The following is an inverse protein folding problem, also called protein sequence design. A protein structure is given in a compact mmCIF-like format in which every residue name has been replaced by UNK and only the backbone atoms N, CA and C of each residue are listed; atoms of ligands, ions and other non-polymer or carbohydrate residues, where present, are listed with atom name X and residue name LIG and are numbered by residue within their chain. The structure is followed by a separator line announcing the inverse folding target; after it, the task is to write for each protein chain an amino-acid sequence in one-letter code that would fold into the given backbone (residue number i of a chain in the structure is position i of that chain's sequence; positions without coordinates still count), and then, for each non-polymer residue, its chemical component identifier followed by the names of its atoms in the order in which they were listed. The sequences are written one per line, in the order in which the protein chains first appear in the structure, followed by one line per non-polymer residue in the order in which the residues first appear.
data_IF_750378269094
#
_entry.id   IF_750378269094
#
_cell.length_a   1.000
_cell.length_b   1.000
_cell.length_c   1.000
_cell.angle_alpha   90.00
_cell.angle_beta   90.00
_cell.angle_gamma   90.00
#
_symmetry.space_group_name_H-M   'P 1'
#
loop_
_entity.id
_entity.type
_entity.pdbx_description
1 polymer ?
#
# COMPACT_ATOMS: atom_id res chain seq x y z
N UNK A 1 -45.49 -25.62 65.53
CA UNK A 1 -46.05 -24.83 64.36
C UNK A 1 -45.11 -23.82 64.11
N UNK A 2 -43.70 -24.24 63.55
CA UNK A 2 -42.93 -23.03 62.49
C UNK A 2 -41.79 -23.64 61.86
N UNK A 3 -42.24 -24.05 60.76
CA UNK A 3 -41.06 -24.52 59.67
C UNK A 3 -40.15 -23.71 59.36
N UNK A 4 -38.55 -24.08 59.56
CA UNK A 4 -37.25 -23.41 59.02
C UNK A 4 -37.07 -23.22 57.66
N UNK A 5 -37.91 -22.12 56.66
CA UNK A 5 -37.29 -22.61 55.19
C UNK A 5 -35.46 -21.74 54.93
N UNK A 6 -34.89 -23.02 54.89
CA UNK A 6 -33.66 -22.15 54.06
C UNK A 6 -33.58 -21.78 52.39
N UNK A 7 -33.19 -20.84 52.81
CA UNK A 7 -32.96 -19.65 51.23
C UNK A 7 -31.76 -19.95 50.58
N UNK A 8 -31.90 -20.70 49.52
CA UNK A 8 -30.70 -21.19 48.68
C UNK A 8 -31.19 -19.77 47.45
N UNK A 9 -29.91 -18.64 47.55
CA UNK A 9 -29.67 -17.83 46.62
C UNK A 9 -29.59 -18.10 45.25
N UNK A 10 -29.74 -18.03 44.02
CA UNK A 10 -29.22 -18.28 42.79
C UNK A 10 -28.20 -17.47 42.35
N UNK A 11 -27.12 -17.67 41.85
CA UNK A 11 -26.13 -16.86 41.27
C UNK A 11 -26.56 -16.46 40.00
N UNK A 12 -26.62 -15.90 39.66
CA UNK A 12 -27.29 -14.98 38.01
C UNK A 12 -25.78 -15.38 37.60
N UNK A 13 -25.19 -16.10 36.76
CA UNK A 13 -23.72 -15.89 35.69
C UNK A 13 -23.98 -15.09 34.85
N UNK A 14 -24.27 -13.93 34.06
CA UNK A 14 -24.25 -12.94 32.63
C UNK A 14 -22.94 -13.53 32.21
N UNK A 15 -22.84 -14.12 31.04
CA UNK A 15 -22.33 -14.14 30.32
C UNK A 15 -21.43 -13.19 29.97
N UNK A 16 -20.43 -12.41 30.13
CA UNK A 16 -19.62 -10.91 29.17
C UNK A 16 -19.54 -11.83 28.14
N UNK A 17 -20.06 -11.11 26.58
CA UNK A 17 -19.99 -11.16 25.37
C UNK A 17 -19.66 -10.47 24.56
N UNK A 18 -17.61 -10.73 25.23
CA UNK A 18 -16.58 -9.75 24.77
C UNK A 18 -16.79 -9.98 23.06
N UNK A 19 -17.41 -8.72 22.74
CA UNK A 19 -17.17 -8.93 20.73
C UNK A 19 -15.92 -7.85 20.59
N UNK A 20 -15.07 -9.35 20.41
CA UNK A 20 -13.69 -8.46 19.80
C UNK A 20 -14.02 -7.70 18.14
N UNK A 21 -14.06 -6.52 18.44
CA UNK A 21 -13.76 -5.35 17.44
C UNK A 21 -12.60 -5.96 16.72
N UNK A 22 -13.05 -6.56 15.65
CA UNK A 22 -11.82 -6.86 14.66
C UNK A 22 -11.50 -5.27 14.04
N UNK A 23 -10.24 -4.83 14.01
CA UNK A 23 -10.21 -3.78 13.56
C UNK A 23 -10.21 -4.23 11.81
N UNK A 24 -10.78 -3.84 11.23
CA UNK A 24 -10.50 -4.23 9.99
C UNK A 24 -9.41 -2.95 9.22
N UNK A 25 -8.60 -3.81 8.63
CA UNK A 25 -7.92 -2.47 7.88
C UNK A 25 -8.28 -2.22 6.17
N UNK A 26 -8.27 -0.74 6.38
CA UNK A 26 -9.22 0.12 5.10
C UNK A 26 -9.02 -0.37 3.56
N UNK A 27 -9.58 -0.94 2.91
CA UNK A 27 -9.48 -1.67 1.62
C UNK A 27 -8.95 -0.82 0.53
N UNK A 28 -8.52 -1.47 -0.24
CA UNK A 28 -8.07 -0.57 -1.44
C UNK A 28 -8.76 0.03 -2.40
N UNK A 29 -10.19 -0.08 -2.28
CA UNK A 29 -10.97 0.46 -2.86
C UNK A 29 -11.63 1.31 -1.76
N UNK A 30 -12.08 1.34 -0.63
CA UNK A 30 -12.10 2.74 0.50
C UNK A 30 -11.51 3.70 0.54
N UNK A 31 -9.74 3.44 0.37
CA UNK A 31 -8.48 4.55 0.52
C UNK A 31 -8.84 4.93 -0.63
N UNK A 32 -9.27 4.41 -2.10
CA UNK A 32 -9.50 5.01 -3.30
C UNK A 32 -10.44 6.04 -3.15
N UNK A 33 -11.55 5.37 -2.99
CA UNK A 33 -13.19 6.51 -2.84
C UNK A 33 -12.52 7.79 -1.98
N UNK A 34 -11.51 7.09 -0.82
CA UNK A 34 -11.37 8.59 0.19
C UNK A 34 -10.56 9.73 -0.69
N UNK A 35 -9.56 9.22 -1.24
CA UNK A 35 -8.36 10.14 -2.11
C UNK A 35 -9.30 10.54 -3.37
N UNK A 36 -10.07 9.92 -3.87
CA UNK A 36 -11.20 10.59 -5.22
C UNK A 36 -12.32 11.90 -4.37
N UNK A 37 -12.60 11.54 -3.69
CA UNK A 37 -13.76 12.10 -2.72
C UNK A 37 -12.95 13.86 -2.02
N UNK A 38 -11.97 13.39 -1.70
CA UNK A 38 -10.82 14.75 -1.32
C UNK A 38 -10.55 15.69 -2.38
N UNK A 39 -10.01 14.92 -3.49
CA UNK A 39 -9.83 15.63 -4.53
C UNK A 39 -10.40 15.97 -5.29
N UNK A 40 -11.67 15.42 -5.56
CA UNK A 40 -13.11 16.55 -5.99
C UNK A 40 -14.08 17.04 -5.35
N UNK A 41 -13.33 17.15 -3.56
CA UNK A 41 -14.60 18.21 -2.77
C UNK A 41 -13.71 19.62 -3.07
N UNK A 42 -14.27 20.68 -3.85
CA UNK A 42 -13.93 22.11 -4.29
C UNK A 42 -14.69 22.86 -2.96
N UNK A 43 -14.97 22.63 -1.49
CA UNK A 43 -15.22 24.02 -0.55
C UNK A 43 -14.00 24.86 -0.75
N UNK A 44 -14.71 25.75 -0.26
CA UNK A 44 -13.97 27.09 0.06
C UNK A 44 -13.42 27.18 2.00
N UNK A 45 -14.62 26.49 2.31
CA UNK A 45 -13.47 26.07 3.54
C UNK A 45 -14.13 24.36 4.54
N UNK A 46 -13.18 24.24 5.66
CA UNK A 46 -13.93 22.85 6.36
C UNK A 46 -14.80 23.67 7.41
N UNK A 47 -15.95 24.31 7.61
CA UNK A 47 -16.99 25.25 8.41
C UNK A 47 -16.07 26.31 8.95
N UNK A 48 -15.12 26.29 10.24
CA UNK A 48 -14.52 27.35 10.52
C UNK A 48 -12.80 27.16 9.84
N UNK A 49 -12.23 26.14 9.60
CA UNK A 49 -11.41 26.20 9.13
C UNK A 49 -10.53 26.00 8.10
N UNK A 50 -9.67 25.92 6.92
CA UNK A 50 -8.94 26.39 5.88
C UNK A 50 -9.73 24.58 5.36
N UNK A 51 -9.67 25.05 3.66
CA UNK A 51 -10.07 24.47 2.64
C UNK A 51 -9.18 22.93 2.88
N UNK A 52 -7.80 23.13 3.20
CA UNK A 52 -7.21 22.05 3.26
C UNK A 52 -7.16 21.18 4.31
N UNK A 53 -8.26 21.35 5.34
CA UNK A 53 -7.88 20.69 6.56
C UNK A 53 -9.19 19.24 6.20
N UNK A 54 -9.71 19.57 4.90
CA UNK A 54 -11.06 18.54 4.83
C UNK A 54 -11.07 17.97 3.23
N UNK A 55 -10.30 18.87 2.63
CA UNK A 55 -10.60 18.63 0.75
C UNK A 55 -9.42 18.80 0.01
N UNK A 56 -8.86 18.45 -0.80
CA UNK A 56 -7.68 18.86 -1.76
C UNK A 56 -6.99 17.59 -1.45
N UNK A 57 -5.53 17.13 -2.08
CA UNK A 57 -4.64 15.88 -1.55
C UNK A 57 -3.28 16.79 -0.94
N UNK A 58 -3.09 16.72 -0.05
CA UNK A 58 -1.52 17.08 0.19
C UNK A 58 -0.66 15.59 -0.30
N UNK A 59 -0.14 16.60 -1.05
CA UNK A 59 1.15 14.81 -1.44
C UNK A 59 2.40 15.46 -1.19
N UNK A 60 3.51 14.88 -0.90
CA UNK A 60 5.06 14.76 -0.63
C UNK A 60 5.24 13.40 -1.56
N UNK A 61 6.56 14.12 -2.73
CA UNK A 61 7.32 13.13 -3.21
C UNK A 61 8.39 12.72 -2.56
N UNK A 62 9.21 11.53 -2.44
CA UNK A 62 10.18 11.12 -1.87
C UNK A 62 11.01 10.32 -2.58
N UNK A 63 12.21 10.84 -1.64
CA UNK A 63 13.45 9.53 -2.10
C UNK A 63 13.75 8.85 -1.31
N UNK A 64 13.71 7.19 -1.38
CA UNK A 64 14.03 6.47 -0.52
C UNK A 64 15.58 6.16 -0.43
N UNK A 65 15.92 6.05 1.02
CA UNK A 65 17.72 5.79 1.47
C UNK A 65 17.99 4.74 0.22
N UNK A 66 19.40 4.99 -0.34
CA UNK A 66 20.19 3.35 -0.35
C UNK A 66 21.18 3.00 0.28
N UNK A 67 20.74 1.90 0.73
CA UNK A 67 21.66 1.15 1.71
C UNK A 67 22.83 0.77 1.04
N UNK A 68 22.82 0.82 -0.46
CA UNK A 68 24.45 0.80 -0.92
C UNK A 68 25.24 1.58 -0.68
N UNK A 69 24.49 3.12 -0.51
CA UNK A 69 25.70 4.25 -0.28
C UNK A 69 25.85 4.47 0.77
N UNK A 70 25.38 3.57 2.05
CA UNK A 70 25.15 3.76 3.41
C UNK A 70 23.99 4.62 4.05
N UNK A 71 23.42 5.17 2.99
CA UNK A 71 21.82 5.50 3.53
C UNK A 71 21.01 5.38 4.21
N UNK A 72 20.70 5.79 5.55
CA UNK A 72 19.48 5.22 6.37
C UNK A 72 18.54 6.17 6.71
N UNK A 73 17.49 6.16 6.14
CA UNK A 73 16.07 6.92 6.83
C UNK A 73 14.72 6.34 6.66
N UNK A 74 13.77 6.46 7.16
CA UNK A 74 12.44 6.36 6.87
C UNK A 74 11.68 7.47 5.96
N UNK A 75 11.28 7.68 5.08
CA UNK A 75 10.37 8.58 3.75
C UNK A 75 9.39 9.38 4.50
N UNK A 76 8.90 8.86 5.73
CA UNK A 76 7.61 9.78 6.91
C UNK A 76 8.24 10.41 7.58
N UNK A 77 9.68 10.25 8.25
CA UNK A 77 10.07 11.07 9.15
C UNK A 77 10.92 12.17 8.79
N UNK A 78 10.74 13.35 9.55
CA UNK A 78 11.60 14.98 9.05
C UNK A 78 12.74 14.48 8.40
N UNK A 79 12.87 14.78 7.09
CA UNK A 79 14.76 15.21 7.01
C UNK A 79 15.35 16.16 7.70
N UNK A 80 16.68 15.73 7.64
CA UNK A 80 17.61 16.97 8.59
C UNK A 80 17.27 18.58 8.59
N UNK A 81 17.55 19.06 7.08
CA UNK A 81 16.32 20.04 6.91
C UNK A 81 15.29 20.65 7.62
N UNK A 82 14.04 19.63 7.64
CA UNK A 82 13.10 20.05 7.99
C UNK A 82 12.73 19.68 9.35
N UNK A 83 14.21 19.43 10.02
CA UNK A 83 14.04 19.00 11.24
C UNK A 83 14.54 20.70 12.14
N UNK A 84 15.88 20.93 11.43
CA UNK A 84 16.36 22.34 11.30
C UNK A 84 15.41 23.94 11.35
N UNK A 85 14.69 23.42 10.30
CA UNK A 85 13.05 24.63 10.30
C UNK A 85 11.82 24.03 10.92
N UNK A 86 12.33 22.95 11.62
CA UNK A 86 10.56 22.72 12.11
C UNK A 86 9.62 22.38 11.60
N UNK A 87 9.69 22.25 9.99
CA UNK A 87 8.50 22.07 8.82
C UNK A 87 9.25 21.51 7.90
N UNK A 88 8.58 20.75 6.97
CA UNK A 88 8.48 19.82 5.98
C UNK A 88 7.51 20.07 4.90
N UNK A 89 7.69 20.19 3.77
CA UNK A 89 7.22 20.97 2.29
C UNK A 89 6.36 19.67 1.78
N UNK A 90 5.51 19.92 1.86
CA UNK A 90 4.37 19.39 0.42
C UNK A 90 3.65 20.11 -0.41
N UNK A 91 3.16 19.11 -1.62
CA UNK A 91 2.11 20.09 -2.18
C UNK A 91 0.96 20.05 -1.69
N UNK A 92 0.40 20.35 -2.90
CA UNK A 92 -1.87 20.84 -2.44
C UNK A 92 -1.92 20.31 -4.18
N UNK A 93 -3.11 19.30 -4.73
CA UNK A 93 -3.45 19.26 -5.77
C UNK A 93 -5.23 19.30 -5.38
N UNK A 94 -6.20 19.84 -6.25
CA UNK A 94 -7.57 19.89 -6.34
C UNK A 94 -8.17 19.86 -7.72
N UNK A 95 -9.62 19.12 -7.83
CA UNK A 95 -10.29 19.25 -9.28
C UNK A 95 -10.44 20.51 -9.59
N UNK A 96 -10.52 21.45 -8.87
CA UNK A 96 -10.95 23.08 -9.41
C UNK A 96 -9.68 23.66 -9.81
N UNK A 97 -8.47 23.31 -10.80
CA UNK A 97 -7.77 23.71 -11.18
C UNK A 97 -6.27 24.51 -10.55
N UNK A 98 -6.09 23.39 -9.59
CA UNK A 98 -5.20 23.29 -8.54
C UNK A 98 -4.15 21.68 -8.89
N UNK A 99 -3.49 22.03 -10.36
CA UNK A 99 -3.19 21.07 -11.20
C UNK A 99 -1.76 21.26 -11.32
N UNK A 100 -0.74 20.29 -11.52
CA UNK A 100 0.76 20.15 -11.88
C UNK A 100 0.95 18.67 -12.16
N UNK A 101 2.22 19.09 -13.19
CA UNK A 101 2.13 17.59 -13.67
C UNK A 101 3.18 16.48 -13.13
N UNK A 102 3.78 16.85 -12.26
CA UNK A 102 4.37 16.12 -11.40
C UNK A 102 4.98 15.79 -10.24
N UNK A 103 5.11 14.86 -9.09
CA UNK A 103 5.21 15.14 -7.61
C UNK A 103 6.95 16.25 -7.19
N UNK A 104 6.98 16.57 -7.87
CA UNK A 104 8.17 17.70 -8.19
C UNK A 104 9.54 16.09 -7.53
N UNK A 105 10.58 17.57 -7.98
CA UNK A 105 12.34 17.15 -7.63
C UNK A 105 12.38 15.85 -7.85
N UNK A 106 12.36 15.78 -9.21
CA UNK A 106 12.45 14.07 -9.91
C UNK A 106 12.25 12.85 -9.14
N UNK A 107 10.82 12.74 -7.96
CA UNK A 107 10.54 11.82 -7.55
C UNK A 107 9.67 11.06 -8.52
N UNK A 108 9.19 9.81 -8.45
CA UNK A 108 7.87 9.41 -8.74
C UNK A 108 7.01 8.27 -7.98
N UNK A 109 7.44 8.54 -6.51
CA UNK A 109 6.61 7.84 -5.15
C UNK A 109 6.65 9.14 -4.35
N UNK A 110 5.81 8.59 -3.37
CA UNK A 110 6.02 9.28 -2.02
C UNK A 110 4.35 8.69 -1.17
N UNK A 111 3.89 9.72 -0.46
CA UNK A 111 2.76 9.86 0.47
C UNK A 111 1.69 10.80 0.05
N UNK A 112 0.39 10.27 0.61
CA UNK A 112 -0.39 11.18 0.72
C UNK A 112 -0.56 11.45 2.40
N UNK A 113 -1.04 13.00 2.71
CA UNK A 113 -1.02 13.25 3.91
C UNK A 113 -2.53 13.38 4.32
N UNK A 114 -3.05 12.49 5.33
CA UNK A 114 -4.38 12.42 5.97
C UNK A 114 -5.01 13.89 6.34
N UNK A 115 -5.62 14.59 6.00
CA UNK A 115 -6.43 15.69 6.40
C UNK A 115 -6.78 15.94 7.79
N UNK A 116 -6.46 17.10 8.40
CA UNK A 116 -6.86 17.42 9.79
C UNK A 116 -8.26 17.12 10.40
N UNK A 117 -9.45 16.83 9.42
CA UNK A 117 -10.74 17.38 9.54
C UNK A 117 -10.96 15.10 9.90
N UNK A 118 -9.86 14.28 9.42
CA UNK A 118 -10.34 12.67 8.95
C UNK A 118 -9.55 12.45 10.27
N UNK A 119 -8.22 13.00 11.32
CA UNK A 119 -7.96 12.14 12.04
C UNK A 119 -8.25 12.43 13.01
N UNK A 120 -8.25 10.60 14.09
CA UNK A 120 -8.88 10.11 14.95
C UNK A 120 -7.51 10.11 15.65
N UNK A 121 -7.94 10.15 16.99
CA UNK A 121 -7.23 9.21 18.36
C UNK A 121 -6.58 8.09 17.60
N UNK A 122 -5.78 7.67 18.06
CA UNK A 122 -4.45 7.93 18.74
C UNK A 122 -3.73 8.82 17.69
N UNK A 123 -3.68 8.87 16.51
CA UNK A 123 -3.14 10.52 15.32
C UNK A 123 -3.31 11.62 15.83
N UNK A 124 -2.01 12.13 15.41
CA UNK A 124 -1.86 13.22 15.88
C UNK A 124 -1.98 14.36 14.37
N UNK A 125 -2.63 14.97 13.71
CA UNK A 125 -2.94 15.79 12.95
C UNK A 125 -1.48 16.60 12.30
N UNK A 126 -0.99 17.34 11.28
CA UNK A 126 0.07 17.98 10.81
C UNK A 126 -0.61 19.43 10.43
N UNK A 127 -0.26 20.63 10.91
CA UNK A 127 -0.64 21.60 10.86
C UNK A 127 0.07 22.82 9.10
N UNK A 128 -0.59 23.03 8.76
CA UNK A 128 -0.05 23.74 7.72
C UNK A 128 0.53 25.49 8.28
N UNK A 129 1.81 25.57 7.93
CA UNK A 129 2.03 26.92 8.60
C UNK A 129 1.75 28.11 7.35
N UNK A 130 2.51 28.16 6.35
CA UNK A 130 2.42 28.92 5.52
C UNK A 130 2.02 28.01 4.02
N UNK A 131 1.10 28.27 2.75
CA UNK A 131 1.26 28.42 1.51
C UNK A 131 1.38 28.92 0.22
N UNK A 132 2.07 28.86 -0.40
CA UNK A 132 2.77 28.90 -1.68
C UNK A 132 2.04 28.53 -2.86
N UNK A 133 1.78 29.54 -3.80
CA UNK A 133 0.89 29.12 -5.30
C UNK A 133 1.82 28.59 -6.04
N UNK A 134 3.07 28.59 -5.91
CA UNK A 134 4.15 27.82 -6.80
C UNK A 134 5.18 27.19 -6.13
N UNK A 135 6.03 26.35 -6.40
CA UNK A 135 7.17 26.02 -5.70
C UNK A 135 8.15 27.20 -4.97
N UNK A 136 8.35 27.61 -4.08
CA UNK A 136 9.07 28.64 -3.29
C UNK A 136 10.31 28.52 -2.91
N UNK A 137 11.08 27.27 -2.85
CA UNK A 137 12.52 26.81 -2.42
C UNK A 137 12.64 27.03 -1.12
N UNK A 138 11.22 26.34 0.00
CA UNK A 138 11.25 27.07 0.94
C UNK A 138 12.39 26.55 1.67
N UNK A 139 13.06 25.17 1.67
CA UNK A 139 14.39 25.03 2.50
C UNK A 139 15.47 26.06 2.05
N UNK A 140 15.34 26.84 1.43
CA UNK A 140 16.45 28.25 1.91
C UNK A 140 15.51 29.58 2.56
N UNK A 141 14.78 29.10 3.00
CA UNK A 141 13.43 30.61 3.63
C UNK A 141 13.57 30.52 5.22
N UNK A 142 13.67 31.54 5.57
CA UNK A 142 13.82 32.14 7.11
C UNK A 142 12.14 31.69 7.59
N UNK A 143 12.28 31.53 9.18
CA UNK A 143 10.81 31.61 9.20
C UNK A 143 9.59 30.44 8.95
N UNK A 144 10.94 29.25 9.59
CA UNK A 144 10.52 27.91 9.23
C UNK A 144 10.00 27.44 7.87
N UNK A 145 10.46 27.74 6.89
CA UNK A 145 9.96 28.02 5.46
C UNK A 145 9.26 28.75 4.69
N UNK A 146 8.76 29.88 5.64
CA UNK A 146 7.38 30.71 5.08
C UNK A 146 7.95 32.03 4.71
N UNK A 147 9.37 32.62 5.45
CA UNK A 147 9.86 34.13 5.27
C UNK A 147 10.42 34.33 4.29
N UNK A 148 11.69 35.22 4.60
CA UNK A 148 12.44 35.52 3.84
C UNK A 148 13.31 34.61 2.82
N UNK A 149 13.57 34.53 1.61
CA UNK A 149 14.45 33.82 0.70
C UNK A 149 16.06 34.24 1.17
N UNK A 150 16.64 33.30 1.38
CA UNK A 150 18.31 34.04 1.34
C UNK A 150 19.22 34.05 0.02
N UNK A 151 18.44 33.19 -0.73
CA UNK A 151 18.42 33.88 -2.35
C UNK A 151 18.71 34.60 -2.81
N UNK A 152 17.50 34.98 -2.38
CA UNK A 152 17.18 36.70 -3.28
C UNK A 152 17.53 38.04 -2.34
N UNK A 153 17.44 39.43 -3.26
CA UNK A 153 17.83 40.38 -2.65
C UNK A 153 17.06 41.14 -2.04
N UNK A 154 15.66 41.45 -2.39
CA UNK A 154 14.58 41.52 -1.97
C UNK A 154 14.18 41.04 -0.48
N UNK A 155 13.80 41.31 0.36
CA UNK A 155 13.56 40.36 1.79
C UNK A 155 12.13 40.65 1.40
N UNK A 156 11.16 39.05 1.39
CA UNK A 156 10.46 38.62 1.64
C UNK A 156 9.28 38.50 3.02
N UNK A 157 8.61 39.13 3.00
CA UNK A 157 7.72 38.34 4.40
C UNK A 157 6.74 37.83 3.87
N UNK A 158 5.77 36.95 4.97
CA UNK A 158 4.68 36.54 4.60
C UNK A 158 3.69 37.65 3.99
N UNK A 159 3.02 36.80 2.79
CA UNK A 159 2.40 37.90 2.48
C UNK A 159 0.85 38.74 3.04
N UNK A 160 0.86 38.91 4.22
CA UNK A 160 -0.31 39.46 4.82
C UNK A 160 0.45 40.81 5.30
N UNK A 161 2.06 40.42 5.70
CA UNK A 161 2.90 41.54 5.80
C UNK A 161 3.86 42.25 5.07
N UNK A 162 3.41 42.03 3.87
CA UNK A 162 4.30 42.57 2.48
C UNK A 162 3.43 44.41 2.35
N UNK A 163 3.89 45.15 2.51
CA UNK A 163 3.97 46.63 2.06
C UNK A 163 3.72 47.30 0.71
N UNK A 164 2.70 47.43 0.54
CA UNK A 164 1.17 46.69 0.75
C UNK A 164 0.53 45.44 1.42
N UNK A 165 0.31 45.35 2.30
CA UNK A 165 -0.44 43.63 2.92
C UNK A 165 -1.11 42.82 1.40
N UNK A 166 -0.83 41.85 0.69
CA UNK A 166 -1.22 40.80 0.36
C UNK A 166 -2.14 40.30 0.84
N UNK A 167 -3.19 40.28 0.29
CA UNK A 167 -4.75 39.50 1.02
C UNK A 167 -6.12 38.94 -0.09
N UNK A 168 -5.17 39.21 -1.22
CA UNK A 168 -6.52 38.83 -2.26
C UNK A 168 -5.67 37.62 -3.24
N UNK A 169 -6.05 37.15 -4.58
CA UNK A 169 -5.43 35.88 -5.06
C UNK A 169 -5.18 37.06 -5.89
N UNK A 170 -5.22 38.50 -6.70
CA UNK A 170 -5.39 39.42 -7.66
C UNK A 170 -3.76 40.29 -6.85
N UNK A 171 -4.22 40.75 -5.95
CA UNK A 171 -2.53 41.22 -5.15
C UNK A 171 -1.51 40.36 -5.21
N UNK A 172 -1.76 38.66 -4.95
CA UNK A 172 -0.37 38.03 -5.22
C UNK A 172 0.08 38.25 -6.35
N UNK A 173 -1.41 37.98 -7.63
CA UNK A 173 -0.71 37.81 -8.87
C UNK A 173 0.11 38.98 -9.67
N UNK A 174 -0.58 40.26 -8.95
CA UNK A 174 0.26 41.16 -9.20
C UNK A 174 1.42 41.77 -8.52
N UNK A 175 1.84 41.41 -7.81
CA UNK A 175 3.27 40.81 -7.01
C UNK A 175 4.10 40.04 -7.56
N UNK A 176 3.31 38.60 -7.99
CA UNK A 176 4.23 37.54 -8.57
C UNK A 176 4.65 37.49 -9.85
N UNK A 177 3.63 38.58 -10.89
CA UNK A 177 4.01 38.51 -12.26
C UNK A 177 4.83 39.77 -12.51
N UNK A 178 5.29 40.80 -11.45
CA UNK A 178 6.14 42.03 -11.55
C UNK A 178 7.62 41.39 -11.70
N UNK A 179 8.24 39.96 -11.50
CA UNK A 179 8.94 39.43 -11.54
C UNK A 179 9.16 38.52 -12.97
N UNK A 180 8.71 38.33 -14.05
CA UNK A 180 8.17 37.71 -15.02
C UNK A 180 9.01 37.47 -15.88
N UNK A 181 10.54 38.18 -15.82
CA UNK A 181 11.52 38.54 -16.36
C UNK A 181 12.61 38.37 -15.53
N UNK A 182 12.25 37.72 -14.52
CA UNK A 182 13.65 37.39 -13.00
C UNK A 182 13.51 35.83 -12.86
N UNK A 183 14.72 35.41 -13.37
CA UNK A 183 14.95 33.98 -13.03
C UNK A 183 14.98 33.46 -11.64
N UNK A 184 14.66 34.23 -10.16
CA UNK A 184 14.35 33.90 -9.66
C UNK A 184 12.92 34.12 -8.89
N UNK A 185 12.14 34.57 -9.98
CA UNK A 185 10.46 34.66 -9.56
C UNK A 185 9.55 33.54 -8.63
N UNK A 186 10.05 32.89 -8.97
CA UNK A 186 9.22 31.57 -8.25
C UNK A 186 9.77 31.91 -6.62
N UNK A 187 11.41 32.23 -6.41
CA UNK A 187 11.61 32.23 -5.00
C UNK A 187 10.97 34.12 -4.00
N UNK A 188 10.65 34.78 -5.29
CA UNK A 188 10.72 35.87 -4.53
C UNK A 188 8.98 36.28 -4.76
N UNK A 189 8.28 35.57 -4.44
CA UNK A 189 6.82 35.15 -4.48
C UNK A 189 6.49 35.17 -2.79
N UNK A 190 5.79 35.86 -2.01
CA UNK A 190 5.32 35.69 -0.73
C UNK A 190 4.53 34.55 -0.46
N UNK A 191 4.48 33.79 0.86
CA UNK A 191 3.91 32.53 0.97
C UNK A 191 2.91 33.13 1.90
N UNK A 192 1.22 32.59 2.02
CA UNK A 192 0.23 32.80 3.09
C UNK A 192 0.62 32.56 4.22
N UNK A 193 0.88 33.04 4.99
CA UNK A 193 0.47 32.62 6.85
C UNK A 193 -0.51 32.03 7.30
N UNK A 194 -0.41 31.06 8.09
CA UNK A 194 -1.50 30.13 8.62
C UNK A 194 -1.11 29.80 10.02
N UNK A 195 -0.29 30.04 10.36
CA UNK A 195 0.10 29.95 12.34
C UNK A 195 -0.74 30.95 13.14
N UNK A 196 -0.89 30.70 14.68
CA UNK A 196 -0.62 31.64 15.49
C UNK A 196 -0.18 32.69 15.62
N UNK A 197 -0.44 33.50 15.86
CA UNK A 197 -2.45 33.89 16.34
C UNK A 197 -2.99 34.09 15.51
N UNK A 198 -3.36 34.43 14.44
CA UNK A 198 -4.33 34.17 13.46
C UNK A 198 -5.18 33.32 14.05
N UNK A 199 -6.34 33.80 14.06
CA UNK A 199 -7.85 33.32 14.08
C UNK A 199 -8.72 32.32 12.96
N UNK A 200 -9.18 31.71 13.13
CA UNK A 200 -9.50 30.57 11.99
C UNK A 200 -9.98 31.30 10.89
N UNK A 201 -10.94 32.28 10.80
CA UNK A 201 -11.21 33.43 9.78
C UNK A 201 -9.97 33.64 8.96
N UNK A 202 -8.62 34.33 9.49
CA UNK A 202 -7.95 34.62 8.81
C UNK A 202 -7.27 33.63 8.14
N UNK A 203 -7.02 32.48 8.87
CA UNK A 203 -6.27 31.12 8.02
C UNK A 203 -7.27 30.37 6.96
N UNK A 204 -8.56 31.25 6.87
CA UNK A 204 -9.95 30.78 5.85
C UNK A 204 -9.25 31.42 4.81
N UNK A 205 -9.39 33.03 4.72
CA UNK A 205 -9.04 33.62 3.76
C UNK A 205 -7.81 33.75 3.54
N UNK A 206 -6.69 33.30 4.26
CA UNK A 206 -5.15 32.97 3.74
C UNK A 206 -5.12 31.44 2.41
N UNK A 207 -5.97 30.77 2.67
CA UNK A 207 -5.96 29.79 2.09
C UNK A 207 -6.48 29.83 0.75
N UNK A 208 -7.85 30.65 1.22
CA UNK A 208 -8.50 30.68 -0.38
C UNK A 208 -8.02 31.67 -1.33
N UNK A 209 -7.31 33.13 -0.48
CA UNK A 209 -6.36 33.41 -1.58
C UNK A 209 -4.84 32.64 -1.87
N UNK A 210 -4.50 31.76 -1.39
CA UNK A 210 -3.40 30.85 -2.10
C UNK A 210 -4.13 29.96 -3.18
N UNK A 211 -5.28 29.76 -3.22
CA UNK A 211 -6.12 28.81 -3.91
C UNK A 211 -6.76 29.28 -4.97
N UNK A 212 -7.37 30.94 -4.61
CA UNK A 212 -7.72 31.60 -6.20
C UNK A 212 -6.11 32.07 -6.94
N UNK A 213 -5.02 32.59 -6.01
CA UNK A 213 -3.76 32.62 -6.92
C UNK A 213 -3.17 31.92 -7.70
N UNK A 214 -3.45 30.68 -7.04
CA UNK A 214 -2.68 28.96 -7.81
C UNK A 214 -4.17 29.01 -9.35
N UNK A 215 -5.15 29.23 -9.38
CA UNK A 215 -6.08 29.33 -10.27
C UNK A 215 -5.93 30.11 -11.46
N UNK A 216 -5.19 31.43 -10.86
CA UNK A 216 -4.87 32.36 -12.11
C UNK A 216 -3.77 32.26 -12.68
N UNK A 217 -2.57 31.77 -11.76
CA UNK A 217 -1.21 31.23 -12.87
C UNK A 217 -0.87 29.99 -13.39
N UNK A 218 -1.87 29.39 -13.24
CA UNK A 218 -1.72 27.96 -13.58
C UNK A 218 -1.36 27.90 -15.26
N UNK A 219 -0.56 28.29 -15.86
CA UNK A 219 0.06 27.87 -17.24
C UNK A 219 1.76 27.72 -17.13
N UNK A 220 3.06 28.25 -17.06
CA UNK A 220 4.07 28.12 -17.17
C UNK A 220 3.95 27.26 -16.01
N UNK A 221 3.52 27.48 -14.59
CA UNK A 221 3.41 27.21 -13.37
C UNK A 221 2.87 25.83 -13.41
N UNK A 222 2.20 25.22 -13.99
CA UNK A 222 1.88 23.93 -14.24
C UNK A 222 2.88 22.96 -14.47
N UNK A 223 4.02 23.10 -14.50
CA UNK A 223 5.39 22.58 -14.78
C UNK A 223 5.73 22.39 -13.22
N UNK A 224 5.61 23.20 -12.34
CA UNK A 224 5.78 23.00 -11.10
C UNK A 224 4.55 22.87 -9.70
N UNK A 225 5.39 22.36 -9.18
CA UNK A 225 4.15 22.10 -7.71
C UNK A 225 3.60 23.36 -6.89
N UNK A 226 2.79 23.08 -6.36
CA UNK A 226 2.61 24.44 -5.21
C UNK A 226 3.24 23.56 -3.73
N UNK A 227 2.97 24.51 -2.94
CA UNK A 227 4.24 24.48 -1.97
C UNK A 227 3.60 24.62 -0.38
N UNK A 228 3.14 23.71 0.38
CA UNK A 228 3.08 24.23 1.62
C UNK A 228 3.95 24.13 2.69
N UNK A 229 3.95 24.89 3.77
CA UNK A 229 4.99 24.21 5.04
C UNK A 229 4.25 23.77 6.10
N UNK A 230 4.79 22.30 6.21
CA UNK A 230 3.70 21.47 7.50
C UNK A 230 4.73 21.50 8.73
N UNK A 231 3.84 21.75 10.25
CA UNK A 231 4.95 21.01 11.52
C UNK A 231 5.01 19.50 11.23
N UNK A 232 6.07 19.60 11.32
CA UNK A 232 7.10 18.11 11.73
C UNK A 232 6.52 17.26 12.70
N UNK A 233 5.84 16.31 12.05
CA UNK A 233 5.11 14.72 12.76
C UNK A 233 6.15 14.61 14.14
N UNK A 234 5.90 13.87 15.35
CA UNK A 234 6.69 12.82 15.84
C UNK A 234 7.05 11.84 15.03
N UNK A 235 8.64 11.42 15.45
CA UNK A 235 9.11 9.79 14.67
C UNK A 235 8.19 8.75 14.23
N UNK A 236 8.15 8.21 13.41
CA UNK A 236 6.87 7.42 12.91
C UNK A 236 5.14 7.63 13.05
N UNK A 237 4.81 8.97 13.65
CA UNK A 237 3.45 9.07 13.97
C UNK A 237 2.57 9.63 12.58
N UNK A 238 3.93 10.31 11.78
CA UNK A 238 2.93 11.27 10.18
C UNK A 238 1.76 10.63 10.07
N UNK A 239 0.56 10.92 9.75
CA UNK A 239 -0.53 10.76 9.25
C UNK A 239 -0.84 10.46 8.03
N UNK A 240 0.30 9.23 7.65
CA UNK A 240 -0.01 9.24 6.29
C UNK A 240 -1.83 8.47 5.76
N UNK A 241 -2.93 9.25 4.35
CA UNK A 241 -3.65 8.28 3.94
C UNK A 241 -3.33 7.10 3.27
N UNK A 242 -2.28 7.43 2.14
CA UNK A 242 -1.51 6.02 1.51
C UNK A 242 -0.74 6.30 1.06
N UNK A 243 -0.06 5.52 0.65
CA UNK A 243 1.23 5.88 -0.03
C UNK A 243 0.80 5.91 -1.38
N UNK A 244 1.97 6.26 -2.80
CA UNK A 244 1.80 6.67 -4.22
C UNK A 244 2.90 6.43 -4.63
N UNK A 245 2.31 6.33 -6.47
CA UNK A 245 3.71 5.68 -7.23
C UNK A 245 3.02 6.93 -8.47
N UNK A 246 3.86 7.57 -9.25
CA UNK A 246 3.15 8.30 -10.27
C UNK A 246 3.54 7.58 -11.97
N UNK A 247 3.91 6.63 -12.04
CA UNK A 247 4.93 5.89 -12.97
C UNK A 247 5.75 4.47 -12.55
N UNK A 248 5.84 4.21 -13.30
CA UNK A 248 6.53 2.46 -13.19
C UNK A 248 8.06 2.60 -12.47
N UNK A 249 8.49 3.71 -12.52
CA UNK A 249 9.62 4.03 -12.03
C UNK A 249 9.72 3.91 -10.22
N UNK A 250 8.45 4.39 -9.78
CA UNK A 250 8.33 4.78 -8.20
C UNK A 250 7.43 3.40 -7.87
N UNK A 251 6.85 2.45 -9.06
CA UNK A 251 6.47 1.53 -7.91
C UNK A 251 7.33 0.53 -6.76
N UNK A 252 8.30 0.14 -7.31
CA UNK A 252 9.12 -0.43 -6.19
C UNK A 252 9.48 0.30 -4.92
N UNK A 253 9.69 1.83 -4.94
CA UNK A 253 10.08 2.45 -4.01
C UNK A 253 8.52 2.60 -3.19
N UNK A 254 7.44 2.69 -4.28
CA UNK A 254 6.04 2.52 -2.57
C UNK A 254 5.88 1.33 -2.37
N UNK A 255 6.09 0.07 -3.15
CA UNK A 255 5.91 -0.83 -2.38
C UNK A 255 7.17 -0.82 -0.97
N UNK A 256 8.16 -0.55 -1.16
CA UNK A 256 9.21 -0.64 -0.28
C UNK A 256 8.58 0.30 1.03
N UNK A 257 8.30 1.76 0.31
CA UNK A 257 8.23 2.18 1.63
C UNK A 257 6.93 2.04 2.62
N UNK A 258 5.90 1.16 1.74
CA UNK A 258 4.55 0.84 2.01
C UNK A 258 4.97 0.00 3.25
N UNK A 259 5.74 -1.38 3.17
CA UNK A 259 6.28 -2.50 3.25
C UNK A 259 7.08 -1.76 5.05
N UNK A 260 8.17 -0.90 4.64
CA UNK A 260 8.91 -0.45 5.52
C UNK A 260 7.97 -0.07 6.63
N UNK A 261 7.06 0.81 6.28
CA UNK A 261 6.05 1.64 7.13
C UNK A 261 4.90 0.82 8.43
N UNK A 262 4.98 -0.17 7.67
CA UNK A 262 3.98 -1.30 8.28
C UNK A 262 5.11 -2.08 9.29
N UNK A 263 6.26 -2.57 8.79
CA UNK A 263 7.20 -3.64 9.56
C UNK A 263 7.46 -2.03 11.15
N UNK A 264 7.89 -0.69 10.39
CA UNK A 264 8.15 -0.20 11.57
C UNK A 264 6.67 0.87 13.11
N UNK A 265 5.58 0.57 12.34
CA UNK A 265 4.71 1.35 13.06
C UNK A 265 3.25 0.27 13.13
N UNK A 266 3.53 -0.81 12.92
CA UNK A 266 2.46 -1.44 12.43
C UNK A 266 0.85 -1.35 11.68
N UNK A 267 1.04 -0.20 11.58
CA UNK A 267 0.05 0.08 10.16
C UNK A 267 -0.33 0.00 9.03
N UNK A 268 -0.92 -0.46 8.37
CA UNK A 268 -1.33 -0.92 7.13
C UNK A 268 -1.74 0.23 6.64
N UNK A 269 -1.26 0.70 5.02
CA UNK A 269 -1.94 1.89 3.90
C UNK A 269 -1.66 1.50 2.43
N UNK A 270 -2.62 1.47 2.48
CA UNK A 270 -2.64 0.79 0.82
C UNK A 270 -1.67 1.91 -0.27
N UNK A 271 -1.18 1.44 -1.74
CA UNK A 271 -0.93 2.31 -2.43
C UNK A 271 -1.85 2.83 -3.97
N UNK A 272 -1.54 4.13 -3.95
CA UNK A 272 -2.55 4.80 -5.48
C UNK A 272 -1.79 5.12 -6.18
N UNK A 273 -2.02 4.43 -7.62
CA UNK A 273 -1.40 5.27 -8.62
C UNK A 273 -2.07 6.60 -8.79
N UNK A 274 -1.33 7.63 -9.05
CA UNK A 274 -1.88 9.20 -9.30
C UNK A 274 -1.33 8.86 -11.36
N UNK A 275 -1.77 9.40 -12.12
CA UNK A 275 -2.05 9.81 -13.03
C UNK A 275 -1.87 11.28 -13.18
N UNK A 276 -1.47 12.06 -12.55
CA UNK A 276 -0.91 13.33 -12.87
C UNK A 276 -1.16 14.01 -14.31
N UNK A 277 -2.34 15.18 -14.20
CA UNK A 277 -2.56 15.68 -15.43
C UNK A 277 -1.12 16.14 -16.54
N UNK A 278 -1.86 16.09 -17.65
CA UNK A 278 -0.82 16.50 -18.49
C UNK A 278 -0.95 17.66 -19.15
N UNK A 279 -2.65 18.69 -18.60
CA UNK A 279 -2.39 20.07 -18.96
C UNK A 279 -3.29 20.81 -17.77
N UNK A 280 -3.15 22.17 -17.67
CA UNK A 280 -3.73 22.86 -16.48
C UNK A 280 -4.68 22.86 -16.51
N UNK A 281 -5.68 22.47 -17.47
CA UNK A 281 -7.24 22.01 -17.43
C UNK A 281 -7.59 20.49 -17.82
N UNK A 282 -6.51 19.61 -17.48
CA UNK A 282 -7.16 18.01 -17.18
C UNK A 282 -6.88 17.75 -15.52
N UNK A 283 -7.84 17.06 -15.70
CA UNK A 283 -7.70 16.04 -14.08
C UNK A 283 -6.63 15.21 -13.95
N UNK A 284 -6.31 15.20 -12.63
CA UNK A 284 -5.52 13.54 -12.16
C UNK A 284 -6.52 12.42 -12.11
N UNK A 285 -6.25 11.34 -12.57
CA UNK A 285 -6.72 10.09 -11.84
C UNK A 285 -5.99 9.19 -11.17
N UNK A 286 -6.81 8.08 -10.67
CA UNK A 286 -6.24 7.45 -9.43
C UNK A 286 -6.77 6.12 -9.84
N UNK A 287 -5.94 4.86 -9.16
CA UNK A 287 -6.12 3.84 -9.01
C UNK A 287 -5.64 3.16 -7.62
N UNK A 288 -5.62 2.09 -7.37
CA UNK A 288 -5.43 1.75 -6.25
C UNK A 288 -4.59 0.24 -6.78
N UNK A 289 -3.52 -0.05 -6.21
CA UNK A 289 -2.83 -1.42 -6.49
C UNK A 289 -3.37 -2.08 -4.78
N UNK A 290 -4.24 -2.94 -4.98
CA UNK A 290 -3.81 -4.22 -4.58
C UNK A 290 -3.16 -4.62 -4.45
N UNK A 291 -2.40 -4.52 -3.09
CA UNK A 291 -1.03 -5.61 -3.14
C UNK A 291 -1.62 -6.85 -2.82
N UNK A 292 -2.34 -7.32 -3.52
CA UNK A 292 -2.63 -8.92 -3.45
C UNK A 292 -2.09 -9.43 -2.40
N UNK A 293 -3.32 -10.05 -1.44
CA UNK A 293 -3.26 -11.08 -0.06
C UNK A 293 -1.38 -11.57 -0.32
N UNK A 294 -0.61 -11.58 0.53
CA UNK A 294 0.69 -12.09 0.40
C UNK A 294 0.55 -13.05 -0.47
N UNK A 295 1.60 -13.07 -1.77
CA UNK A 295 1.94 -14.11 -3.17
C UNK A 295 1.57 -15.41 -1.97
N UNK A 296 0.73 -16.03 -2.91
CA UNK A 296 0.78 -17.61 -2.51
C UNK A 296 2.30 -18.17 -2.15
N UNK A 297 1.95 -18.76 -0.96
CA UNK A 297 3.64 -19.54 -0.98
C UNK A 297 3.85 -20.25 -2.60
N UNK A 298 5.50 -19.96 -3.07
CA UNK A 298 5.28 -20.81 -4.11
C UNK A 298 5.42 -22.40 -4.05
N UNK A 299 5.84 -23.02 -2.64
CA UNK A 299 5.12 -24.16 -2.31
C UNK A 299 4.54 -24.34 -1.15
N UNK A 300 3.86 -25.53 -1.04
CA UNK A 300 2.70 -25.94 0.19
C UNK A 300 3.59 -26.28 1.30
N UNK A 301 3.19 -25.93 2.53
CA UNK A 301 3.75 -26.24 3.65
C UNK A 301 3.46 -27.92 3.81
N UNK A 302 2.31 -28.41 3.12
CA UNK A 302 2.39 -29.93 3.20
C UNK A 302 1.66 -30.20 1.92
N UNK A 303 1.88 -31.45 0.97
CA UNK A 303 1.60 -31.78 -0.16
C UNK A 303 0.73 -33.05 -0.12
N UNK A 304 0.74 -33.59 0.83
CA UNK A 304 0.18 -34.99 1.45
C UNK A 304 -0.71 -35.03 2.48
N UNK A 305 -1.46 -35.22 2.49
CA UNK A 305 -2.13 -34.97 3.92
C UNK A 305 -2.68 -36.23 4.37
N UNK A 306 -2.14 -37.61 4.07
CA UNK A 306 -2.08 -39.09 4.27
C UNK A 306 -1.17 -40.04 3.26
N UNK A 307 -0.59 -40.79 4.12
CA UNK A 307 -0.28 -42.29 2.31
C UNK A 307 0.27 -43.39 3.59
N UNK A 308 -0.54 -44.43 3.10
CA UNK A 308 -0.94 -45.85 3.50
C UNK A 308 -0.55 -46.78 3.07
N UNK A 309 -0.24 -47.79 3.30
CA UNK A 309 -0.17 -48.90 1.92
C UNK A 309 -1.08 -50.19 1.91
N UNK A 310 -1.83 -50.36 1.22
CA UNK A 310 -2.92 -51.52 1.39
C UNK A 310 -3.02 -52.56 0.12
N UNK A 311 -3.60 -53.63 0.30
CA UNK A 311 -3.88 -54.64 -0.52
C UNK A 311 -4.90 -54.55 -1.49
N UNK A 312 -4.59 -54.65 -2.94
CA UNK A 312 -6.09 -54.43 -3.58
C UNK A 312 -6.42 -55.30 -4.47
N UNK A 313 -6.98 -55.59 -4.67
CA UNK A 313 -7.25 -56.35 -6.43
C UNK A 313 -6.71 -55.84 -7.58
N UNK A 314 -5.82 -55.63 -8.25
CA UNK A 314 -6.02 -55.22 -9.39
C UNK A 314 -6.02 -56.04 -10.70
N UNK A 315 -6.54 -56.00 -11.80
CA UNK A 315 -6.53 -56.57 -13.02
C UNK A 315 -5.38 -57.25 -13.54
N UNK A 316 -4.26 -56.11 -13.66
CA UNK A 316 -3.13 -57.07 -14.25
C UNK A 316 -2.15 -57.58 -13.30
N UNK A 317 -2.28 -57.35 -11.60
CA UNK A 317 -1.08 -57.57 -11.03
C UNK A 317 -1.53 -58.54 -10.12
N UNK A 318 -3.34 -59.00 -10.01
CA UNK A 318 -3.57 -59.86 -9.44
C UNK A 318 -4.26 -59.86 -7.85
N UNK A 319 -4.82 -60.50 -7.11
CA UNK A 319 -5.54 -60.12 -5.90
C UNK A 319 -4.86 -59.06 -4.59
N UNK A 320 -3.84 -59.73 -4.43
CA UNK A 320 -2.86 -59.14 -3.18
C UNK A 320 -2.40 -57.92 -3.74
N UNK A 321 -2.48 -57.26 -4.41
CA UNK A 321 -1.35 -56.10 -4.89
C UNK A 321 -0.86 -54.78 -3.90
N UNK A 322 -0.26 -54.99 -3.45
CA UNK A 322 0.45 -53.69 -2.71
C UNK A 322 0.57 -52.45 -3.33
N UNK A 323 -0.91 -51.26 -2.98
CA UNK A 323 -0.67 -50.10 -3.29
C UNK A 323 -0.56 -48.87 -2.56
N UNK A 324 0.12 -47.96 -2.69
CA UNK A 324 0.09 -46.69 -1.83
C UNK A 324 -1.13 -46.05 -2.06
N UNK A 325 -2.02 -46.10 -0.92
CA UNK A 325 -3.11 -45.01 -0.94
C UNK A 325 -2.32 -43.73 -0.47
N UNK A 326 -2.69 -42.54 -1.31
CA UNK A 326 -2.08 -41.16 -1.30
C UNK A 326 -3.35 -40.29 -0.76
N UNK A 327 -3.08 -39.82 -0.12
CA UNK A 327 -4.87 -38.45 -0.25
C UNK A 327 -4.13 -36.78 -0.55
N UNK A 328 -3.95 -36.33 -1.05
CA UNK A 328 -3.38 -34.92 -1.17
C UNK A 328 -3.97 -33.65 -0.65
N UNK A 329 -3.59 -33.06 0.17
CA UNK A 329 -3.85 -31.56 0.61
C UNK A 329 -4.47 -31.06 -0.68
N UNK A 330 -5.38 -29.63 -0.31
CA UNK A 330 -5.86 -28.83 -1.10
C UNK A 330 -4.90 -28.29 -2.19
N UNK A 331 -3.55 -27.78 -1.54
CA UNK A 331 -2.47 -27.25 -2.02
C UNK A 331 -1.75 -28.22 -3.03
N UNK A 332 -1.83 -29.42 -2.17
CA UNK A 332 -0.99 -30.46 -3.12
C UNK A 332 -1.64 -30.99 -4.25
N UNK A 333 -2.73 -30.74 -4.72
CA UNK A 333 -3.58 -30.82 -6.03
C UNK A 333 -3.57 -29.50 -6.96
N UNK A 334 -3.33 -28.50 -6.42
CA UNK A 334 -3.21 -27.44 -7.02
C UNK A 334 -1.76 -27.23 -7.63
N UNK A 335 -0.80 -27.46 -7.81
CA UNK A 335 0.27 -27.69 -7.89
C UNK A 335 0.95 -27.38 -9.08
N UNK A 336 1.44 -27.20 -9.78
CA UNK A 336 2.70 -27.34 -10.93
C UNK A 336 3.61 -27.74 -11.18
N UNK A 337 4.57 -27.96 -12.43
CA UNK A 337 5.05 -28.78 -12.58
C UNK A 337 6.40 -28.64 -11.77
N UNK A 338 7.39 -27.29 -11.64
CA UNK A 338 7.85 -27.08 -10.84
C UNK A 338 7.64 -27.32 -9.25
N UNK A 339 6.77 -28.55 -8.63
CA UNK A 339 6.64 -28.45 -7.12
C UNK A 339 6.64 -29.99 -7.26
N UNK A 340 6.21 -30.68 -8.59
CA UNK A 340 6.10 -32.16 -8.28
C UNK A 340 7.32 -32.81 -7.74
N UNK A 341 8.55 -32.34 -7.53
CA UNK A 341 9.83 -32.96 -6.81
C UNK A 341 9.68 -33.01 -5.44
N UNK A 342 9.15 -32.09 -5.10
CA UNK A 342 8.83 -31.79 -3.20
C UNK A 342 7.54 -32.55 -3.19
N UNK A 343 6.68 -32.14 -4.08
CA UNK A 343 5.09 -33.41 -3.24
C UNK A 343 5.49 -34.98 -3.16
N UNK A 344 6.53 -35.43 -4.30
CA UNK A 344 7.10 -36.52 -4.48
C UNK A 344 7.69 -37.27 -3.21
N UNK A 345 9.18 -35.91 -2.82
CA UNK A 345 9.87 -36.21 -1.51
C UNK A 345 9.35 -36.37 -0.77
N UNK A 346 7.89 -35.99 0.12
CA UNK A 346 7.12 -36.28 0.93
C UNK A 346 6.84 -37.38 1.14
N UNK A 347 6.60 -38.07 -0.05
CA UNK A 347 6.34 -39.79 -0.65
C UNK A 347 7.32 -40.37 0.00
N UNK A 348 8.05 -40.08 -1.10
CA UNK A 348 9.30 -41.27 -0.93
C UNK A 348 10.33 -40.99 0.92
N UNK A 349 10.40 -39.61 1.39
CA UNK A 349 11.16 -39.37 2.74
C UNK A 349 10.29 -40.43 3.69
N UNK A 350 8.46 -40.47 3.64
CA UNK A 350 8.06 -41.16 4.10
C UNK A 350 8.40 -43.09 3.74
N UNK A 351 8.01 -43.57 3.14
CA UNK A 351 8.46 -44.56 2.85
C UNK A 351 9.12 -45.60 2.51
N UNK A 352 10.53 -44.43 2.06
CA UNK A 352 11.68 -45.61 0.91
C UNK A 352 12.27 -46.22 2.12
N UNK A 353 11.80 -46.94 2.96
CA UNK A 353 12.23 -47.44 4.31
C UNK A 353 11.19 -48.80 4.57
N UNK A 354 10.04 -48.88 3.68
CA UNK A 354 8.96 -49.89 4.14
C UNK A 354 9.26 -50.91 2.72
N UNK A 355 9.14 -52.06 3.16
CA UNK A 355 9.63 -53.67 1.92
C UNK A 355 8.62 -53.69 0.99
N UNK A 356 7.40 -52.80 1.09
CA UNK A 356 6.53 -52.84 -0.25
C UNK A 356 7.44 -51.64 -1.07
N UNK A 357 7.85 -50.86 -0.62
CA UNK A 357 8.92 -49.81 -1.21
C UNK A 357 10.23 -50.45 -1.79
N UNK A 358 10.65 -50.98 -1.43
CA UNK A 358 12.30 -51.81 -2.03
C UNK A 358 12.18 -52.97 -2.37
N UNK A 359 10.84 -54.00 -2.76
CA UNK A 359 10.82 -54.77 -3.16
C UNK A 359 10.84 -54.31 -4.49
N UNK A 360 9.91 -52.94 -5.14
CA UNK A 360 10.13 -53.09 -6.08
C UNK A 360 11.17 -51.91 -7.05
N UNK A 361 11.67 -51.73 -5.86
CA UNK A 361 12.57 -50.67 -6.58
C UNK A 361 13.55 -51.02 -7.41
N UNK A 362 13.14 -51.86 -8.35
CA UNK A 362 13.71 -52.12 -9.81
C UNK A 362 12.73 -51.20 -10.72
N UNK A 363 11.84 -50.64 -10.38
CA UNK A 363 10.75 -50.16 -11.17
C UNK A 363 10.68 -48.76 -10.92
N UNK A 364 12.43 -48.34 -10.26
CA UNK A 364 12.62 -46.89 -10.14
C UNK A 364 12.19 -45.83 -10.34
N UNK A 365 11.20 -45.30 -9.91
CA UNK A 365 10.71 -43.71 -10.47
C UNK A 365 9.03 -44.26 -11.06
N UNK A 366 8.72 -45.17 -11.24
CA UNK A 366 7.27 -45.46 -11.28
C UNK A 366 6.19 -45.05 -10.53
N UNK A 367 6.56 -44.93 -9.10
CA UNK A 367 5.82 -44.42 -8.09
C UNK A 367 5.59 -42.81 -8.70
N UNK A 368 6.44 -42.19 -9.07
CA UNK A 368 6.74 -40.48 -9.07
C UNK A 368 5.91 -40.13 -10.73
N UNK A 369 5.86 -41.39 -11.80
CA UNK A 369 4.98 -41.24 -13.08
C UNK A 369 3.60 -41.35 -12.49
N UNK A 370 3.71 -41.94 -11.83
CA UNK A 370 1.92 -42.36 -11.62
C UNK A 370 1.62 -41.19 -10.65
N UNK A 371 1.98 -40.91 -9.52
CA UNK A 371 1.86 -39.51 -9.08
C UNK A 371 2.10 -38.37 -9.63
N UNK A 372 2.77 -38.15 -10.52
CA UNK A 372 2.87 -36.69 -11.58
C UNK A 372 1.28 -37.16 -13.11
N UNK A 373 1.45 -38.34 -13.07
CA UNK A 373 0.21 -38.38 -13.96
C UNK A 373 -1.46 -38.08 -13.41
N UNK A 374 -1.39 -39.02 -12.30
CA UNK A 374 -2.78 -38.19 -11.52
C UNK A 374 -2.75 -36.85 -11.20
N UNK A 375 -1.85 -36.27 -11.37
CA UNK A 375 -1.80 -34.08 -11.79
C UNK A 375 -2.79 -34.05 -12.53
N UNK A 376 -1.54 -34.55 -13.64
CA UNK A 376 -2.10 -33.94 -15.58
C UNK A 376 -2.85 -34.52 -16.14
N UNK A 377 -3.56 -35.77 -15.45
CA UNK A 377 -4.81 -36.43 -16.35
C UNK A 377 -6.12 -36.15 -16.30
N UNK A 378 -6.87 -36.24 -17.47
CA UNK A 378 -8.47 -35.76 -17.18
C UNK A 378 -8.97 -37.34 -17.64
N UNK A 379 -10.13 -37.66 -17.42
CA UNK A 379 -11.01 -39.24 -17.60
C UNK A 379 -12.62 -38.52 -17.67
N UNK A 380 -12.84 -38.49 -18.55
CA UNK A 380 -14.20 -38.11 -18.83
C UNK A 380 -14.60 -37.14 -18.30
N UNK A 381 -13.24 -35.89 -18.93
CA UNK A 381 -13.70 -34.39 -18.26
C UNK A 381 -13.29 -34.20 -17.28
N UNK A 382 -12.83 -35.60 -16.51
CA UNK A 382 -12.48 -35.19 -14.88
C UNK A 382 -11.66 -34.70 -14.86
N UNK A 383 -11.11 -33.76 -14.01
CA UNK A 383 -9.17 -33.99 -13.46
C UNK A 383 -8.86 -35.05 -12.53
N UNK A 384 -8.26 -35.96 -12.98
CA UNK A 384 -7.68 -36.98 -12.07
C UNK A 384 -7.44 -36.64 -10.34
N UNK A 385 -6.58 -35.08 -10.74
CA UNK A 385 -6.19 -34.76 -9.44
C UNK A 385 -7.56 -34.52 -8.27
N UNK A 386 -8.16 -34.43 -8.91
CA UNK A 386 -9.68 -34.41 -7.67
C UNK A 386 -10.02 -35.49 -7.30
N UNK A 387 -9.97 -36.56 -7.40
CA UNK A 387 -10.02 -37.76 -6.90
C UNK A 387 -9.31 -37.73 -5.62
N UNK A 388 -10.54 -38.36 -4.10
CA UNK A 388 -10.40 -37.93 -2.73
C UNK A 388 -9.07 -39.00 -2.38
N UNK A 389 -9.06 -40.30 -2.93
CA UNK A 389 -7.56 -40.73 -3.00
C UNK A 389 -6.82 -41.10 -4.25
N UNK A 390 -5.84 -41.07 -4.39
CA UNK A 390 -4.68 -41.59 -5.73
C UNK A 390 -3.97 -42.92 -5.26
N UNK A 391 -4.31 -44.25 -5.90
CA UNK A 391 -3.74 -45.50 -5.34
C UNK A 391 -2.11 -45.80 -6.80
N UNK A 392 -1.10 -45.93 -6.11
CA UNK A 392 -0.20 -46.02 -6.54
C UNK A 392 0.41 -47.01 -6.69
N UNK A 393 0.54 -48.28 -7.56
CA UNK A 393 1.45 -49.26 -7.31
C UNK A 393 3.00 -49.22 -7.48
N UNK A 394 3.88 -50.00 -6.66
CA UNK A 394 5.60 -49.64 -7.40
C UNK A 394 5.67 -50.77 -8.28
N UNK A 395 4.84 -51.73 -7.96
CA UNK A 395 5.40 -53.02 -8.87
C UNK A 395 4.96 -52.37 -10.48
N UNK A 396 3.85 -51.46 -10.85
CA UNK A 396 3.76 -51.14 -12.54
C UNK A 396 5.56 -50.58 -12.80
N UNK A 397 5.24 -50.72 -14.03
CA UNK A 397 7.02 -50.40 -15.24
C UNK A 397 6.47 -48.89 -14.73
N UNK A 398 7.79 -48.28 -14.71
CA UNK A 398 7.85 -47.04 -15.76
C UNK A 398 7.76 -46.62 -16.91
N UNK A 399 7.06 -45.67 -17.48
CA UNK A 399 6.87 -45.37 -18.49
C UNK A 399 6.88 -44.02 -18.37
N UNK A 400 6.87 -43.82 -19.65
CA UNK A 400 7.15 -42.07 -20.04
C UNK A 400 5.63 -40.99 -19.48
N UNK A 401 5.79 -39.57 -19.87
CA UNK A 401 4.22 -39.54 -19.30
C UNK A 401 3.07 -39.53 -20.44
N UNK A 402 3.48 -39.24 -21.57
CA UNK A 402 2.28 -39.57 -22.55
C UNK A 402 1.92 -40.84 -21.63
N UNK A 403 2.73 -41.84 -22.61
CA UNK A 403 2.33 -43.28 -22.13
C UNK A 403 1.43 -43.61 -21.00
N UNK A 404 1.89 -43.22 -19.85
CA UNK A 404 1.25 -43.16 -18.53
C UNK A 404 -0.10 -42.45 -18.72
N UNK A 405 -0.76 -41.68 -19.28
CA UNK A 405 -1.57 -40.59 -19.58
C UNK A 405 -2.34 -41.29 -20.36
N UNK A 406 -1.93 -42.06 -21.46
CA UNK A 406 -2.53 -42.83 -22.25
C UNK A 406 -3.20 -43.99 -21.62
N UNK A 407 -2.12 -44.56 -20.60
CA UNK A 407 -2.68 -45.98 -20.43
C UNK A 407 -3.45 -45.34 -18.53
N UNK A 408 -4.23 -44.55 -18.53
CA UNK A 408 -4.75 -44.51 -17.57
C UNK A 408 -4.32 -43.97 -16.31
N UNK A 409 -3.19 -43.63 -16.20
CA UNK A 409 -2.12 -43.58 -14.64
C UNK A 409 -1.86 -44.60 -14.60
N UNK A 410 -2.20 -45.88 -15.41
CA UNK A 410 -2.07 -47.50 -14.42
C UNK A 410 -1.09 -48.26 -15.31
N UNK A 411 0.27 -47.88 -15.81
CA UNK A 411 0.96 -48.63 -16.54
C UNK A 411 0.87 -49.85 -16.76
N UNK A 412 0.61 -50.90 -17.87
CA UNK A 412 0.79 -52.06 -18.01
C UNK A 412 1.03 -52.88 -19.25
#
# INVERSE_FOLDING_TARGET
MKKRLIRTAPLLMLPLLLHATWARAESCDETLKKVESLYNKTVDSCGQDPASDCSGLLVRGTHRADPAKGQKWDVWNPSPKAVELGTFAASYMRADGISYEDPGMSTQNGYLITPRDLIRDPETPVHVYCAFPNDAWTDYRNDRGCGDNKNTAPAEAVCQAMKPPITSPNAWVAHFTQYNNNRQQDQLQCGFNMRNPMSSRERVDAFRNFLGARKVINSREFQTQTELRLGNPKTDELPILAFFYSDQRGLNDALANQKDYKAKTGKDRNIIKIDFPRTPVAKASFSCIQTSTPAEPKFCDKYIESSTWTQRPDPKLGPNTWSLSVVPTACGRAIKDDQTDRMFAELYNKHKDDQQWRQYSVNGGSLRRQMVCHLAATYEGKPVRNKPEWNLEPARPYVDQATAVAQHCNPY
#
